data_IF_087310849407
#
_entry.id   IF_087310849407
#
_cell.length_a   1.000
_cell.length_b   1.000
_cell.length_c   1.000
_cell.angle_alpha   90.00
_cell.angle_beta   90.00
_cell.angle_gamma   90.00
#
_symmetry.space_group_name_H-M   'P 1'
#
loop_
_entity.id
_entity.type
_entity.pdbx_description
1 polymer ?
#
# COMPACT_ATOMS: atom_id res chain seq x y z
N UNK A 1 -17.19 -18.80 4.45
CA UNK A 1 -16.24 -20.09 4.84
C UNK A 1 -16.07 -19.72 6.16
N UNK A 2 -15.20 -19.27 6.64
CA UNK A 2 -14.96 -18.99 8.67
C UNK A 2 -16.34 -19.20 9.09
N UNK A 3 -17.38 -18.04 8.84
CA UNK A 3 -18.02 -17.56 9.40
C UNK A 3 -19.31 -18.78 9.21
N UNK A 4 -19.68 -19.09 8.25
CA UNK A 4 -20.17 -20.48 8.42
C UNK A 4 -19.64 -21.79 8.78
N UNK A 5 -18.45 -22.15 9.37
CA UNK A 5 -17.85 -22.70 10.05
C UNK A 5 -18.37 -22.66 11.08
N UNK A 6 -17.92 -21.42 11.94
CA UNK A 6 -18.63 -20.80 13.03
C UNK A 6 -19.99 -21.05 13.95
N UNK A 7 -20.74 -20.55 12.71
CA UNK A 7 -21.96 -21.20 12.59
C UNK A 7 -22.80 -22.09 13.00
N UNK A 8 -21.92 -23.65 11.92
CA UNK A 8 -22.19 -24.60 12.60
C UNK A 8 -21.39 -25.40 13.83
N UNK A 9 -20.55 -24.44 13.90
CA UNK A 9 -19.93 -25.19 15.44
C UNK A 9 -20.58 -24.27 16.36
N UNK A 10 -20.73 -23.27 16.67
CA UNK A 10 -21.50 -22.44 18.14
C UNK A 10 -22.39 -21.79 17.74
N UNK A 11 -23.31 -22.20 16.42
CA UNK A 11 -24.25 -21.64 16.54
C UNK A 11 -24.51 -20.26 16.03
N UNK A 12 -25.70 -19.33 16.24
CA UNK A 12 -25.77 -18.03 15.64
C UNK A 12 -24.84 -17.10 16.38
N UNK A 13 -24.51 -17.28 17.63
CA UNK A 13 -23.68 -16.64 18.69
C UNK A 13 -22.15 -17.05 18.00
N UNK A 14 -21.88 -17.81 17.29
CA UNK A 14 -20.35 -18.06 16.60
C UNK A 14 -20.00 -17.50 15.86
N UNK A 15 -20.93 -17.20 14.97
CA UNK A 15 -21.25 -16.20 13.75
C UNK A 15 -21.25 -14.95 13.97
N UNK A 16 -21.98 -14.23 15.02
CA UNK A 16 -21.70 -13.12 15.80
C UNK A 16 -21.07 -13.08 16.02
N UNK A 17 -20.11 -13.43 17.12
CA UNK A 17 -18.51 -12.85 17.85
C UNK A 17 -17.70 -13.30 16.84
N UNK A 18 -17.13 -14.05 15.96
CA UNK A 18 -16.57 -14.27 14.90
C UNK A 18 -16.45 -12.78 13.92
N UNK A 19 -18.00 -12.02 13.80
CA UNK A 19 -18.25 -10.95 12.72
C UNK A 19 -17.54 -9.98 13.60
N UNK A 20 -17.97 -9.79 14.77
CA UNK A 20 -17.28 -8.71 16.17
C UNK A 20 -15.74 -8.44 16.02
N UNK A 21 -15.27 -9.76 16.21
CA UNK A 21 -13.72 -9.91 16.17
C UNK A 21 -12.99 -9.56 14.70
N UNK A 22 -13.68 -9.87 13.97
CA UNK A 22 -13.30 -9.38 12.44
C UNK A 22 -13.90 -7.98 12.17
N UNK A 23 -14.48 -7.17 12.90
CA UNK A 23 -14.72 -5.79 12.56
C UNK A 23 -13.70 -5.30 13.30
N UNK A 24 -13.44 -5.15 14.35
CA UNK A 24 -12.25 -5.14 15.35
C UNK A 24 -10.85 -5.14 14.58
N UNK A 25 -10.38 -5.85 14.25
CA UNK A 25 -9.03 -6.45 13.52
C UNK A 25 -9.31 -5.41 12.29
N UNK A 26 -10.43 -5.11 11.62
CA UNK A 26 -10.61 -4.59 10.06
C UNK A 26 -10.37 -2.42 10.79
N UNK A 27 -10.94 -2.39 12.05
CA UNK A 27 -10.92 -0.71 12.44
C UNK A 27 -9.45 -0.65 13.18
N UNK A 28 -8.24 -1.86 13.43
CA UNK A 28 -7.20 -1.82 13.71
C UNK A 28 -6.29 -1.51 12.66
N UNK A 29 -6.65 -2.25 11.63
CA UNK A 29 -6.08 -2.36 10.45
C UNK A 29 -5.89 -1.28 9.41
N UNK A 30 -7.46 -0.04 9.54
CA UNK A 30 -7.86 0.98 8.79
C UNK A 30 -6.61 1.60 9.73
N UNK A 31 -6.98 1.94 11.03
CA UNK A 31 -5.95 2.85 11.70
C UNK A 31 -4.41 2.63 11.51
N UNK A 32 -3.94 1.71 11.29
CA UNK A 32 -2.30 1.47 11.30
C UNK A 32 -2.12 2.28 9.89
N UNK A 33 -2.95 1.60 9.10
CA UNK A 33 -2.46 1.82 7.39
C UNK A 33 -2.65 3.50 7.14
N UNK A 34 -3.52 4.09 8.11
CA UNK A 34 -4.14 5.37 7.64
C UNK A 34 -3.13 6.20 8.63
N UNK A 35 -2.29 5.78 9.29
CA UNK A 35 -0.92 6.88 9.71
C UNK A 35 0.20 6.16 9.45
N UNK A 36 0.35 5.31 8.21
CA UNK A 36 1.76 5.10 7.47
C UNK A 36 1.47 6.10 6.38
N UNK A 37 -0.03 5.51 5.99
CA UNK A 37 -0.46 6.52 4.44
C UNK A 37 0.19 8.26 4.81
N UNK A 38 -0.68 8.63 5.57
CA UNK A 38 -0.12 9.71 6.18
C UNK A 38 1.37 10.33 6.02
N UNK A 39 1.99 9.60 6.75
CA UNK A 39 3.77 9.82 7.16
C UNK A 39 4.08 9.46 5.73
N UNK A 40 3.71 8.45 5.04
CA UNK A 40 3.96 8.39 3.34
C UNK A 40 3.98 9.67 2.47
N UNK A 41 2.90 10.20 2.71
CA UNK A 41 2.10 11.23 1.70
C UNK A 41 2.89 12.64 2.41
N UNK A 42 3.21 12.67 3.59
CA UNK A 42 4.01 13.85 4.20
C UNK A 42 5.75 13.55 3.34
N UNK A 43 5.96 12.51 3.22
CA UNK A 43 7.71 12.46 3.36
C UNK A 43 7.26 12.31 1.74
N UNK A 44 6.37 12.16 0.58
CA UNK A 44 6.31 12.48 -0.43
C UNK A 44 6.03 14.04 -0.88
N UNK A 45 5.85 14.65 -0.20
CA UNK A 45 5.03 16.29 0.28
C UNK A 45 6.78 17.09 0.21
N UNK A 46 7.41 16.35 1.27
CA UNK A 46 8.57 16.76 1.72
C UNK A 46 9.87 16.78 0.21
N UNK A 47 9.53 15.45 -0.70
CA UNK A 47 10.52 15.08 -1.27
C UNK A 47 10.37 15.65 -3.10
N UNK A 48 8.94 16.08 -3.18
CA UNK A 48 8.22 16.70 -4.59
C UNK A 48 8.00 17.75 -4.19
N UNK A 49 8.09 18.82 -5.09
CA UNK A 49 7.67 20.13 -4.65
C UNK A 49 6.22 20.68 -5.13
N UNK A 50 5.95 19.51 -6.60
CA UNK A 50 4.28 19.60 -6.68
C UNK A 50 3.29 19.43 -5.87
N UNK A 51 4.03 18.11 -4.44
CA UNK A 51 2.90 17.97 -3.97
C UNK A 51 3.70 18.61 -2.31
N UNK A 52 3.95 19.23 -2.28
CA UNK A 52 5.05 20.71 -1.04
C UNK A 52 3.52 20.39 -0.17
N UNK A 53 2.22 20.74 -0.69
CA UNK A 53 1.36 21.54 0.57
C UNK A 53 0.75 19.93 1.27
N UNK A 54 1.35 18.52 0.61
CA UNK A 54 1.47 17.52 2.01
C UNK A 54 2.41 17.65 2.83
N UNK A 55 3.84 18.17 2.42
CA UNK A 55 4.67 18.12 3.09
C UNK A 55 4.73 19.44 4.53
N UNK A 56 3.69 19.55 4.80
CA UNK A 56 3.45 20.15 6.19
C UNK A 56 3.64 19.51 7.37
N UNK A 57 3.84 19.42 8.57
CA UNK A 57 4.13 18.91 10.04
C UNK A 57 2.91 19.78 10.57
N UNK A 58 2.04 19.30 11.30
CA UNK A 58 1.43 20.94 12.36
C UNK A 58 1.73 20.10 13.44
N UNK A 59 2.88 21.17 14.07
CA UNK A 59 3.70 20.93 15.65
C UNK A 59 2.87 21.23 16.53
N UNK A 60 1.92 21.34 17.05
CA UNK A 60 0.70 21.73 17.43
C UNK A 60 0.13 20.39 17.40
N UNK A 61 0.16 19.87 16.73
CA UNK A 61 -0.91 18.12 16.85
C UNK A 61 -0.15 17.49 16.37
N UNK A 62 1.25 17.04 15.95
CA UNK A 62 2.10 16.55 16.27
C UNK A 62 1.75 15.00 15.10
N UNK A 63 1.05 15.60 13.67
CA UNK A 63 0.76 14.59 12.52
C UNK A 63 0.75 15.85 11.54
N UNK A 64 0.77 14.90 9.63
CA UNK A 64 0.84 15.77 8.94
C UNK A 64 -0.70 15.35 8.85
N UNK A 65 -1.71 16.70 9.26
CA UNK A 65 -2.93 16.26 9.02
C UNK A 65 -3.29 16.63 7.52
N UNK A 66 -2.89 17.40 6.39
CA UNK A 66 -2.65 17.49 5.11
C UNK A 66 -2.70 16.00 4.63
N UNK A 67 -1.91 15.55 4.99
CA UNK A 67 -1.59 13.75 4.33
C UNK A 67 -2.55 13.23 4.87
N UNK A 68 -3.17 12.92 6.03
CA UNK A 68 -4.94 12.37 6.83
C UNK A 68 -5.65 12.86 5.73
N UNK A 69 -5.92 13.95 5.66
CA UNK A 69 -7.13 14.48 4.56
C UNK A 69 -7.03 14.02 3.63
N UNK A 70 -5.96 14.04 2.25
CA UNK A 70 -5.73 13.62 1.34
C UNK A 70 -6.11 12.09 1.16
N UNK A 71 -5.10 11.70 2.10
CA UNK A 71 -5.88 10.07 2.03
C UNK A 71 -7.01 9.65 2.26
N UNK A 72 -7.93 10.06 3.64
CA UNK A 72 -9.00 10.04 3.84
C UNK A 72 -10.21 10.47 2.65
N UNK A 73 -9.54 12.05 1.46
CA UNK A 73 -10.54 12.06 0.79
C UNK A 73 -10.18 11.07 -0.47
N UNK A 74 -9.00 10.20 -0.74
CA UNK A 74 -8.91 9.10 -1.82
C UNK A 74 -9.59 8.28 -1.28
N UNK A 75 -9.92 7.44 0.06
CA UNK A 75 -10.24 6.32 0.77
C UNK A 75 -12.11 6.32 0.71
N UNK A 76 -12.64 7.80 1.26
CA UNK A 76 -13.98 8.02 0.97
C UNK A 76 -14.31 8.20 -0.54
N UNK A 77 -13.71 8.35 -1.49
CA UNK A 77 -14.15 8.33 -3.10
C UNK A 77 -13.86 6.71 -3.41
N UNK A 78 -13.35 6.32 -2.87
CA UNK A 78 -12.99 4.79 -3.30
C UNK A 78 -14.25 3.75 -2.42
N UNK A 79 -14.81 4.49 -1.68
CA UNK A 79 -15.63 3.82 -0.45
C UNK A 79 -17.39 3.91 -1.18
N UNK A 80 -17.28 4.96 -2.04
CA UNK A 80 -18.26 5.79 -2.60
C UNK A 80 -18.41 4.85 -4.07
N UNK A 81 -17.09 4.82 -4.82
CA UNK A 81 -17.22 4.05 -5.85
C UNK A 81 -17.65 2.78 -5.45
N UNK A 82 -17.29 1.99 -4.37
CA UNK A 82 -17.79 0.76 -4.26
C UNK A 82 -19.28 0.59 -4.24
N UNK A 83 -19.72 1.64 -3.58
CA UNK A 83 -21.19 1.47 -3.04
C UNK A 83 -22.24 1.23 -4.77
N UNK A 84 -21.41 1.84 -5.96
CA UNK A 84 -21.89 1.29 -6.99
C UNK A 84 -21.78 0.56 -7.70
N UNK A 85 -20.67 -0.75 -6.98
CA UNK A 85 -20.39 -2.17 -7.55
C UNK A 85 -21.29 -3.37 -7.17
N UNK A 86 -21.99 -4.21 -8.08
CA UNK A 86 -22.70 -5.10 -7.47
C UNK A 86 -21.93 -6.06 -6.23
N UNK A 87 -20.16 -5.95 -6.17
CA UNK A 87 -19.62 -6.42 -5.24
C UNK A 87 -18.15 -5.52 -5.26
N UNK A 88 -18.89 -4.41 -4.39
CA UNK A 88 -17.27 -3.57 -4.41
C UNK A 88 -16.05 -3.94 -3.50
N UNK A 89 -16.29 -5.03 -2.31
CA UNK A 89 -15.26 -5.35 -1.96
C UNK A 89 -14.46 -6.47 -3.06
N UNK A 90 -15.33 -7.01 -4.09
CA UNK A 90 -14.06 -7.86 -4.90
C UNK A 90 -13.66 -6.96 -5.55
N UNK A 91 -13.89 -5.83 -6.08
CA UNK A 91 -13.41 -5.18 -7.57
C UNK A 91 -12.49 -4.20 -6.79
N UNK A 92 -12.90 -3.87 -5.41
CA UNK A 92 -11.57 -3.13 -4.83
C UNK A 92 -10.39 -4.46 -4.47
N UNK A 93 -10.24 -5.48 -4.01
CA UNK A 93 -9.48 -6.21 -3.93
C UNK A 93 -8.34 -6.37 -5.48
N UNK A 94 -9.70 -7.06 -6.33
CA UNK A 94 -9.26 -7.26 -7.60
C UNK A 94 -8.11 -6.30 -8.41
N UNK A 95 -8.58 -4.85 -8.24
CA UNK A 95 -7.78 -4.12 -8.48
C UNK A 95 -6.45 -2.89 -8.20
N UNK A 96 -6.27 -3.77 -6.72
CA UNK A 96 -5.35 -3.33 -5.61
C UNK A 96 -4.61 -4.31 -5.57
N UNK A 97 -4.86 -5.89 -5.90
CA UNK A 97 -3.67 -6.64 -5.31
C UNK A 97 -2.87 -6.58 -6.60
N UNK A 98 -2.79 -6.72 -7.73
CA UNK A 98 -1.50 -6.28 -8.53
C UNK A 98 -0.75 -5.07 -8.06
N UNK A 99 -1.14 -3.96 -7.84
CA UNK A 99 -0.50 -3.13 -7.51
C UNK A 99 0.09 -3.56 -6.31
N UNK A 100 -0.29 -3.82 -5.42
CA UNK A 100 0.27 -4.05 -4.38
C UNK A 100 1.27 -4.97 -4.44
N UNK A 101 1.21 -5.94 -4.68
CA UNK A 101 2.20 -7.37 -4.69
C UNK A 101 3.30 -6.97 -5.95
N UNK A 102 2.79 -5.78 -6.80
CA UNK A 102 4.28 -5.13 -7.83
C UNK A 102 5.35 -4.39 -6.96
N UNK A 103 4.44 -3.80 -5.91
CA UNK A 103 5.40 -2.80 -5.24
C UNK A 103 6.06 -3.32 -3.90
N UNK A 104 5.67 -4.50 -3.98
CA UNK A 104 6.48 -5.40 -2.85
C UNK A 104 7.01 -6.64 -3.01
N UNK A 105 7.41 -6.29 -4.96
CA UNK A 105 8.58 -6.87 -5.46
C UNK A 105 9.56 -6.00 -5.69
N UNK A 106 8.99 -5.00 -6.07
CA UNK A 106 10.26 -3.62 -6.30
C UNK A 106 11.13 -3.33 -4.64
N UNK A 107 10.50 -3.69 -3.85
CA UNK A 107 10.67 -3.56 -2.33
C UNK A 107 11.89 -4.63 -1.88
N UNK A 108 11.61 -5.49 -2.59
CA UNK A 108 12.26 -6.97 -2.42
C UNK A 108 13.68 -6.54 -3.32
N UNK A 109 13.46 -6.12 -4.39
CA UNK A 109 14.61 -5.86 -5.48
C UNK A 109 15.59 -4.99 -4.77
N UNK A 110 14.76 -3.73 -4.37
CA UNK A 110 15.78 -2.97 -3.87
C UNK A 110 16.80 -3.29 -2.45
N UNK A 111 16.40 -4.06 -1.87
CA UNK A 111 17.65 -5.02 -0.58
C UNK A 111 18.72 -5.11 -1.58
N UNK A 112 18.83 -5.56 -2.81
CA UNK A 112 19.75 -6.28 -3.22
C UNK A 112 20.69 -5.37 -4.48
N UNK A 113 19.44 -4.09 -4.71
CA UNK A 113 20.37 -2.88 -5.41
C UNK A 113 21.19 -1.86 -4.55
N UNK A 114 20.79 -1.69 -3.37
CA UNK A 114 21.21 -0.64 -2.21
C UNK A 114 21.87 -2.26 -1.74
N UNK A 115 22.02 -3.11 -2.03
CA UNK A 115 23.82 -3.85 -1.25
C UNK A 115 24.89 -3.89 -2.38
N UNK A 116 24.84 -4.03 -3.64
CA UNK A 116 25.47 -3.50 -4.67
C UNK A 116 25.82 -1.97 -4.35
N UNK A 117 25.02 -0.93 -4.69
CA UNK A 117 25.24 0.71 -4.52
C UNK A 117 25.83 0.84 -3.29
N UNK A 118 25.67 0.88 -2.05
CA UNK A 118 26.36 1.18 -1.22
C UNK A 118 27.05 0.14 0.17
N UNK A 119 27.80 -1.05 -0.65
CA UNK A 119 28.14 -1.86 0.63
C UNK A 119 29.10 -2.28 1.79
N UNK A 120 29.37 -0.69 1.95
CA UNK A 120 29.92 -0.20 3.16
C UNK A 120 28.89 0.38 3.49
N UNK A 121 27.68 0.36 3.55
CA UNK A 121 26.91 1.04 4.49
C UNK A 121 26.35 0.66 5.89
N UNK A 122 26.58 0.82 6.90
CA UNK A 122 26.58 0.82 8.00
C UNK A 122 25.01 0.05 8.40
N UNK A 123 24.98 -1.15 8.88
CA UNK A 123 23.88 -1.77 8.71
C UNK A 123 23.64 -2.38 10.34
N UNK A 124 23.08 -2.01 11.16
CA UNK A 124 22.61 -2.73 12.52
C UNK A 124 22.44 -3.95 12.33
N UNK A 125 20.75 -4.17 11.35
CA UNK A 125 20.15 -5.46 11.30
C UNK A 125 20.60 -6.15 10.16
N UNK A 126 21.37 -6.87 9.85
CA UNK A 126 22.02 -8.32 8.49
C UNK A 126 20.86 -9.56 8.62
N UNK A 127 20.21 -8.94 7.17
CA UNK A 127 19.15 -10.41 7.11
C UNK A 127 19.75 -11.70 6.92
N UNK A 128 18.98 -12.44 8.36
CA UNK A 128 19.86 -14.17 8.27
C UNK A 128 19.19 -14.35 7.05
N UNK A 129 20.53 -15.51 6.70
CA UNK A 129 20.14 -16.59 5.48
C UNK A 129 20.75 -15.44 4.13
N UNK A 130 21.35 -14.06 4.44
CA UNK A 130 21.15 -13.68 3.28
C UNK A 130 21.98 -14.87 1.97
N UNK A 131 22.12 -14.57 0.47
CA UNK A 131 20.71 -14.11 0.25
C UNK A 131 19.50 -14.96 -0.03
N UNK A 132 19.51 -16.29 0.78
CA UNK A 132 18.09 -16.91 0.51
C UNK A 132 16.66 -16.36 0.31
N UNK A 133 16.68 -16.14 2.12
CA UNK A 133 15.18 -15.12 2.42
C UNK A 133 15.28 -13.72 1.43
N UNK A 134 15.71 -12.93 1.10
CA UNK A 134 15.47 -12.24 0.22
C UNK A 134 14.84 -12.70 -1.21
N UNK A 135 15.48 -13.78 -1.33
CA UNK A 135 15.50 -14.23 -2.90
C UNK A 135 14.41 -15.21 -3.10
N UNK A 136 13.85 -15.84 -1.90
CA UNK A 136 12.07 -16.03 -1.71
C UNK A 136 11.24 -15.10 -1.79
N UNK A 137 11.33 -13.84 -0.57
CA UNK A 137 10.52 -13.37 -0.58
C UNK A 137 9.82 -12.59 -1.99
N UNK A 138 11.29 -12.37 -2.79
CA UNK A 138 11.08 -11.48 -4.59
C UNK A 138 10.61 -13.05 -5.32
N UNK A 139 10.43 -14.29 -4.95
CA UNK A 139 10.15 -14.98 -6.07
C UNK A 139 8.82 -15.00 -5.65
N UNK A 140 8.42 -14.99 -4.21
CA UNK A 140 7.01 -15.27 -4.01
C UNK A 140 6.02 -13.62 -4.48
N UNK A 141 6.72 -13.03 -4.45
CA UNK A 141 6.32 -11.33 -4.46
C UNK A 141 5.47 -11.15 -5.91
N UNK A 142 6.39 -11.90 -6.87
CA UNK A 142 6.84 -11.82 -8.35
C UNK A 142 5.72 -12.99 -8.68
N UNK A 143 5.70 -14.09 -8.05
CA UNK A 143 4.50 -15.21 -8.28
C UNK A 143 3.00 -14.63 -7.79
N UNK A 144 2.89 -13.60 -6.93
CA UNK A 144 1.76 -13.17 -6.44
C UNK A 144 1.27 -11.89 -7.41
N UNK A 145 2.23 -11.59 -7.98
CA UNK A 145 1.89 -10.21 -8.75
C UNK A 145 1.07 -10.82 -10.38
N UNK A 146 1.81 -12.26 -10.57
CA UNK A 146 1.55 -12.89 -12.11
C UNK A 146 -0.06 -13.35 -11.88
N UNK A 147 0.02 -13.97 -10.73
CA UNK A 147 -1.12 -14.70 -10.10
C UNK A 147 -2.57 -13.54 -9.77
N UNK A 148 -2.22 -12.45 -9.48
CA UNK A 148 -3.41 -11.11 -9.36
C UNK A 148 -3.50 -10.35 -10.65
N UNK A 149 -2.62 -10.93 -11.47
CA UNK A 149 -2.74 -10.16 -12.98
C UNK A 149 -3.21 -10.94 -13.80
N UNK A 150 -3.01 -12.00 -13.69
CA UNK A 150 -4.00 -13.15 -14.24
C UNK A 150 -5.45 -13.02 -13.90
N UNK A 151 -5.39 -13.14 -12.63
CA UNK A 151 -7.02 -13.11 -11.85
C UNK A 151 -7.55 -11.88 -12.14
N UNK A 152 -7.14 -10.59 -11.96
CA UNK A 152 -7.93 -9.77 -12.31
C UNK A 152 -8.00 -9.39 -14.23
N UNK A 153 -7.53 -9.69 -14.94
CA UNK A 153 -7.70 -9.97 -16.29
C UNK A 153 -8.65 -10.99 -16.19
N UNK A 154 -8.89 -12.17 -15.44
CA UNK A 154 -10.20 -12.81 -16.24
C UNK A 154 -11.36 -12.17 -15.72
N UNK A 155 -11.08 -11.18 -15.07
CA UNK A 155 -12.60 -10.69 -14.49
C UNK A 155 -12.84 -9.03 -15.35
N UNK A 156 -11.71 -8.95 -16.04
CA UNK A 156 -12.06 -7.66 -16.93
C UNK A 156 -11.31 -6.33 -15.87
N UNK A 157 -10.85 -6.38 -14.55
CA UNK A 157 -10.25 -5.53 -13.81
C UNK A 157 -8.93 -4.67 -14.32
N UNK A 158 -8.02 -5.81 -15.09
CA UNK A 158 -6.63 -5.22 -15.46
C UNK A 158 -6.42 -3.97 -15.67
N UNK A 159 -8.08 -3.11 -16.70
CA UNK A 159 -7.86 -2.26 -17.11
C UNK A 159 -7.51 -1.21 -16.19
N UNK A 160 -8.09 -1.15 -14.85
CA UNK A 160 -8.86 -0.40 -13.67
C UNK A 160 -7.31 -0.16 -13.48
N UNK A 161 -6.30 -1.52 -12.72
CA UNK A 161 -5.13 -1.63 -12.64
C UNK A 161 -3.95 -0.75 -13.81
N UNK A 162 -3.69 -0.85 -14.40
CA UNK A 162 -3.54 -0.66 -15.93
C UNK A 162 -3.02 0.89 -15.95
N UNK A 163 -4.36 1.55 -15.62
CA UNK A 163 -4.57 3.11 -15.54
C UNK A 163 -4.17 3.68 -14.50
N UNK A 164 -4.29 3.38 -13.29
CA UNK A 164 -3.81 3.51 -12.12
C UNK A 164 -1.86 3.58 -11.78
N UNK A 165 -1.45 2.41 -12.58
CA UNK A 165 -0.06 2.81 -12.68
C UNK A 165 0.08 3.54 -13.93
N UNK A 166 -0.28 3.82 -14.73
CA UNK A 166 0.05 4.93 -16.25
C UNK A 166 -0.09 5.74 -15.67
N UNK A 167 -1.45 6.42 -14.69
CA UNK A 167 -1.00 7.93 -14.21
C UNK A 167 0.23 8.17 -13.16
N UNK A 168 -0.02 7.11 -12.12
CA UNK A 168 1.61 7.14 -11.38
C UNK A 168 2.61 7.27 -12.21
N UNK A 169 3.04 6.39 -13.24
CA UNK A 169 4.07 6.88 -14.01
C UNK A 169 3.95 8.47 -15.02
N UNK A 170 3.05 8.61 -15.28
CA UNK A 170 3.15 10.02 -16.15
C UNK A 170 3.32 10.92 -15.02
N UNK A 171 2.71 10.80 -14.08
CA UNK A 171 2.82 12.01 -12.61
C UNK A 171 4.15 11.37 -12.15
N UNK A 172 4.95 11.19 -12.18
CA UNK A 172 6.21 10.58 -11.54
C UNK A 172 6.91 11.39 -12.84
N UNK A 173 6.85 11.44 -14.48
CA UNK A 173 7.17 11.97 -15.61
C UNK A 173 7.35 13.84 -15.05
N UNK A 174 6.42 14.25 -14.84
CA UNK A 174 5.56 15.63 -14.52
C UNK A 174 6.36 16.24 -13.25
N UNK A 175 6.47 14.90 -12.50
CA UNK A 175 7.30 16.20 -11.16
C UNK A 175 8.59 15.49 -11.14
N UNK A 176 9.28 14.89 -11.97
CA UNK A 176 10.76 15.08 -12.42
C UNK A 176 11.55 16.33 -12.73
N UNK A 177 10.32 17.32 -13.57
CA UNK A 177 10.96 18.33 -13.86
C UNK A 177 10.88 19.48 -13.28
N UNK A 178 10.66 19.38 -11.66
CA UNK A 178 10.95 20.28 -11.03
C UNK A 178 11.88 19.46 -9.87
N UNK A 179 13.33 20.26 -10.03
CA UNK A 179 14.54 20.12 -9.24
C UNK A 179 14.01 20.85 -8.21
N UNK A 180 13.67 20.24 -6.82
CA UNK A 180 13.72 21.20 -5.50
C UNK A 180 14.86 21.61 -4.95
N UNK A 181 14.90 22.28 -4.23
CA UNK A 181 16.43 22.94 -3.45
C UNK A 181 16.76 21.71 -2.84
N UNK A 182 17.99 21.50 -2.98
CA UNK A 182 19.13 20.11 -2.28
C UNK A 182 19.05 20.75 -0.85
N UNK A 183 18.54 20.36 -0.36
CA UNK A 183 18.56 20.58 1.55
C UNK A 183 19.54 20.04 1.69
N UNK A 184 21.19 19.70 1.26
CA UNK A 184 22.61 19.87 2.42
C UNK A 184 22.12 20.80 3.39
N UNK A 185 21.61 20.50 4.68
CA UNK A 185 22.26 20.94 5.61
C UNK A 185 21.79 20.14 6.59
N UNK A 186 22.91 19.66 7.60
CA UNK A 186 23.58 19.45 8.93
C UNK A 186 22.84 18.97 9.57
#
# INVERSE_FOLDING_TARGET
VAADLMGKAFGPWGERTLGIFVAVAALTSINATMIVGARTNYALGKDWPALRFMGHWEGGRGSPIRGYLVQSAICLALVIFGIFQTDGFGVMVEFTAPVFWFFLFLVGISVFVMRVKDPNADRPFKVPLYPLTPILFVLTCAYLTYSSVTYAASKGAVHISLIVMAIGVVALFFTRGVKGPTSHQN
#
